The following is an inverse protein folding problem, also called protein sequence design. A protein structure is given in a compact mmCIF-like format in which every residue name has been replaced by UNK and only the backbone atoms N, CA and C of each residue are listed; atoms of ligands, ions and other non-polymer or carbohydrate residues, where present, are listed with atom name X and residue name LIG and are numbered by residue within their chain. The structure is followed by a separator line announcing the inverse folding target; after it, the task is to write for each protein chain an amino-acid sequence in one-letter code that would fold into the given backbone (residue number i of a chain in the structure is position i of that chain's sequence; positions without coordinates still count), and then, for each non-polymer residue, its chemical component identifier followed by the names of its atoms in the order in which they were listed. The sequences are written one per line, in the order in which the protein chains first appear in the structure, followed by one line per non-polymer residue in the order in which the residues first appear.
data_IF_721132665548
#
_entry.id   IF_721132665548
#
_cell.length_a   1.000
_cell.length_b   1.000
_cell.length_c   1.000
_cell.angle_alpha   90.00
_cell.angle_beta   90.00
_cell.angle_gamma   90.00
#
_symmetry.space_group_name_H-M   'P 1'
#
loop_
_entity.id
_entity.type
_entity.pdbx_description
1 polymer ?
#
# COMPACT_ATOMS: atom_id res chain seq x y z
N UNK A 1 12.51 -44.08 -4.21
CA UNK A 1 12.74 -42.88 -3.20
C UNK A 1 12.22 -42.00 -3.47
N UNK A 2 11.19 -40.87 -3.24
CA UNK A 2 10.95 -39.62 -3.72
C UNK A 2 12.41 -38.94 -3.04
N UNK A 3 12.99 -38.08 -3.58
CA UNK A 3 13.86 -37.17 -3.31
C UNK A 3 12.92 -35.87 -2.36
N UNK A 4 13.72 -35.85 -0.90
CA UNK A 4 13.13 -34.40 -0.17
C UNK A 4 13.20 -33.35 -0.95
N UNK A 5 12.73 -32.74 -1.48
CA UNK A 5 13.48 -31.34 -1.97
C UNK A 5 13.74 -30.26 -0.57
N UNK A 6 14.59 -29.50 -0.46
CA UNK A 6 14.89 -28.95 1.11
C UNK A 6 13.43 -27.88 1.26
N UNK A 7 13.03 -27.34 2.19
CA UNK A 7 12.07 -26.57 2.69
C UNK A 7 12.79 -24.87 2.00
N UNK A 8 11.80 -24.58 1.48
CA UNK A 8 12.29 -23.28 0.60
C UNK A 8 12.46 -22.52 2.30
N UNK A 9 13.33 -22.17 2.97
CA UNK A 9 13.79 -20.49 3.39
C UNK A 9 12.43 -19.45 3.50
N UNK A 10 11.46 -19.95 4.85
CA UNK A 10 10.51 -18.67 5.20
C UNK A 10 11.01 -17.32 4.56
N UNK A 11 10.35 -16.89 3.56
CA UNK A 11 10.54 -15.76 2.97
C UNK A 11 10.15 -14.71 4.10
N UNK A 12 11.39 -13.93 4.75
CA UNK A 12 10.85 -12.46 5.58
C UNK A 12 10.64 -11.65 4.83
N UNK A 13 9.43 -12.01 4.59
CA UNK A 13 8.59 -10.57 4.21
C UNK A 13 8.25 -9.82 4.97
N UNK A 14 8.57 -8.43 4.71
CA UNK A 14 7.60 -7.03 5.57
C UNK A 14 6.53 -7.63 5.34
N UNK A 15 6.08 -6.36 6.52
CA UNK A 15 4.46 -6.56 6.47
C UNK A 15 3.85 -5.54 4.87
N UNK A 16 3.38 -6.48 4.07
CA UNK A 16 3.30 -6.12 2.90
C UNK A 16 1.41 -5.45 2.91
N UNK A 17 1.35 -4.43 1.94
CA UNK A 17 0.21 -4.02 2.28
C UNK A 17 -0.57 -4.00 0.94
N UNK A 18 -2.10 -4.38 0.67
CA UNK A 18 -2.51 -5.17 -0.58
C UNK A 18 -3.10 -3.27 -0.98
N UNK A 19 -2.35 -3.00 -2.78
CA UNK A 19 -3.12 -2.06 -3.03
C UNK A 19 -3.56 -2.03 -4.14
N UNK A 20 -4.84 -1.30 -4.41
CA UNK A 20 -5.97 -1.71 -5.66
C UNK A 20 -5.69 -0.29 -6.67
N UNK A 21 -5.19 -0.62 -7.67
CA UNK A 21 -5.14 0.32 -8.64
C UNK A 21 -6.25 0.74 -9.70
N UNK A 22 -7.26 1.18 -9.72
CA UNK A 22 -8.67 1.39 -10.49
C UNK A 22 -8.46 2.67 -11.64
N UNK A 23 -8.62 1.38 -12.90
CA UNK A 23 -8.48 2.85 -13.80
C UNK A 23 -10.15 2.92 -14.11
N UNK A 24 -10.03 4.47 -13.98
CA UNK A 24 -11.47 5.37 -14.24
C UNK A 24 -11.93 6.80 -15.33
N UNK A 25 -12.73 7.10 -15.56
CA UNK A 25 -12.92 8.00 -16.63
C UNK A 25 -12.35 9.44 -15.28
N UNK A 26 -11.68 9.94 -16.23
CA UNK A 26 -11.40 11.57 -15.18
C UNK A 26 -12.02 12.36 -15.26
N UNK A 27 -13.72 12.23 -14.51
CA UNK A 27 -15.00 12.80 -14.30
C UNK A 27 -15.56 13.18 -12.93
N UNK A 28 -15.90 13.95 -13.04
CA UNK A 28 -17.06 14.00 -12.11
C UNK A 28 -17.54 12.76 -11.49
N UNK A 29 -17.57 12.51 -10.08
CA UNK A 29 -18.52 11.39 -9.56
C UNK A 29 -17.80 10.42 -9.87
N UNK A 30 -16.69 9.89 -10.41
CA UNK A 30 -15.97 8.64 -10.85
C UNK A 30 -15.53 7.93 -9.25
N UNK A 31 -14.84 8.50 -8.73
CA UNK A 31 -14.25 8.16 -7.11
C UNK A 31 -15.43 7.86 -6.32
N UNK A 32 -16.76 8.97 -6.34
CA UNK A 32 -17.56 8.94 -5.73
C UNK A 32 -18.07 7.64 -5.74
N UNK A 33 -18.52 6.96 -6.97
CA UNK A 33 -19.04 6.03 -7.03
C UNK A 33 -18.38 4.60 -6.62
N UNK A 34 -17.10 4.24 -7.19
CA UNK A 34 -16.04 3.34 -6.30
C UNK A 34 -16.13 3.99 -4.80
N UNK A 35 -16.01 4.57 -4.18
CA UNK A 35 -16.40 5.01 -2.19
C UNK A 35 -18.01 4.03 -1.97
N UNK A 36 -18.84 4.43 -2.56
CA UNK A 36 -20.26 4.19 -2.33
C UNK A 36 -20.34 2.91 -2.58
N UNK A 37 -19.32 2.01 -3.54
CA UNK A 37 -19.61 0.93 -3.85
C UNK A 37 -18.99 -0.30 -2.96
N UNK A 38 -17.55 0.37 -1.95
CA UNK A 38 -16.97 -0.03 -1.20
C UNK A 38 -17.78 -0.28 0.38
N UNK A 39 -18.41 1.55 0.19
CA UNK A 39 -19.45 1.69 1.58
C UNK A 39 -20.73 0.06 1.56
N UNK A 40 -21.07 -0.05 0.23
CA UNK A 40 -21.82 -1.64 1.02
C UNK A 40 -21.57 -2.93 1.19
N UNK A 41 -20.70 -3.34 1.73
CA UNK A 41 -19.75 -4.11 2.50
C UNK A 41 -19.41 -3.67 3.72
N UNK A 42 -19.21 -2.28 4.25
CA UNK A 42 -18.51 -1.41 5.31
C UNK A 42 -16.88 -1.58 5.36
N UNK A 43 -16.27 -1.74 4.01
CA UNK A 43 -14.99 -1.46 3.33
C UNK A 43 -15.05 0.45 3.45
N UNK A 44 -13.58 0.41 3.46
CA UNK A 44 -13.60 2.05 3.36
C UNK A 44 -12.14 2.25 2.80
N UNK A 45 -11.75 3.56 2.57
CA UNK A 45 -10.87 4.06 1.62
C UNK A 45 -9.59 4.21 2.84
N UNK A 46 -8.10 3.62 3.17
CA UNK A 46 -7.05 3.68 4.28
C UNK A 46 -6.24 5.03 3.80
N UNK A 47 -6.17 4.83 2.32
CA UNK A 47 -4.92 5.41 1.67
C UNK A 47 -5.46 5.91 0.26
N UNK A 48 -5.45 7.11 0.00
CA UNK A 48 -5.89 7.39 -1.84
C UNK A 48 -4.41 8.32 -2.35
N UNK A 49 -4.71 7.58 -3.70
CA UNK A 49 -3.55 8.72 -4.97
C UNK A 49 -4.44 8.51 -5.79
N UNK A 50 -4.54 9.81 -6.44
CA UNK A 50 -5.06 9.76 -7.98
C UNK A 50 -4.10 9.96 -8.74
N UNK A 51 -3.19 9.37 -9.76
CA UNK A 51 -2.62 10.05 -10.88
C UNK A 51 -3.56 10.30 -12.27
N UNK A 52 -3.74 11.66 -12.46
CA UNK A 52 -4.32 11.39 -14.19
C UNK A 52 -3.26 11.10 -15.33
N UNK A 53 -4.43 11.33 -16.18
CA UNK A 53 -3.86 11.21 -17.59
C UNK A 53 -5.37 11.97 -18.81
N UNK A 54 -4.92 12.49 -19.96
CA UNK A 54 -5.59 13.59 -20.32
C UNK A 54 -7.32 12.91 -20.14
N UNK A 55 -7.70 11.47 -20.64
CA UNK A 55 -9.21 11.01 -21.01
C UNK A 55 -9.30 10.30 -19.26
N UNK A 56 -8.11 9.69 -18.57
CA UNK A 56 -8.58 8.74 -17.93
C UNK A 56 -7.77 9.40 -16.04
N UNK A 57 -7.86 8.45 -15.42
CA UNK A 57 -7.38 8.60 -14.51
C UNK A 57 -6.78 7.65 -13.32
N UNK A 58 -5.72 6.90 -12.83
CA UNK A 58 -5.70 5.38 -11.80
C UNK A 58 -5.76 5.98 -10.65
N UNK A 59 -6.68 5.66 -9.91
CA UNK A 59 -6.95 6.02 -8.44
C UNK A 59 -6.50 4.29 -7.76
N UNK A 60 -5.13 4.91 -7.05
CA UNK A 60 -4.36 4.18 -5.98
C UNK A 60 -5.26 4.23 -4.54
N UNK A 61 -5.49 3.14 -4.41
CA UNK A 61 -6.28 3.27 -2.97
C UNK A 61 -5.68 1.39 -2.17
N UNK A 62 -5.48 2.00 -0.76
CA UNK A 62 -5.58 0.85 0.03
C UNK A 62 -6.75 0.75 1.06
N UNK A 63 -6.77 -0.05 1.08
CA UNK A 63 -8.26 -0.29 1.62
C UNK A 63 -8.61 -1.09 3.17
N UNK A 64 -9.49 -1.06 4.12
CA UNK A 64 -9.88 -1.60 5.37
C UNK A 64 -9.85 -3.03 5.28
N UNK A 65 -10.06 -3.36 4.00
CA UNK A 65 -10.66 -5.03 4.14
C UNK A 65 -10.02 -5.69 2.57
N UNK A 66 -9.02 -5.79 2.13
CA UNK A 66 -8.81 -6.40 0.49
C UNK A 66 -9.38 -7.61 -0.22
N UNK A 67 -9.73 -8.70 0.97
CA UNK A 67 -10.79 -9.82 0.44
C UNK A 67 -11.64 -9.40 -0.09
N UNK A 68 -12.26 -8.70 1.04
CA UNK A 68 -13.47 -8.47 0.64
C UNK A 68 -13.97 -7.37 -0.53
N UNK A 69 -12.84 -6.12 -0.43
CA UNK A 69 -12.50 -5.13 -1.66
C UNK A 69 -12.80 -6.29 -3.12
N UNK A 70 -11.69 -6.91 -3.40
CA UNK A 70 -11.33 -7.73 -4.45
C UNK A 70 -12.64 -8.37 -4.90
N UNK A 71 -13.63 -8.94 -3.89
CA UNK A 71 -14.55 -9.62 -4.21
C UNK A 71 -15.96 -8.31 -4.85
N UNK A 72 -15.86 -7.35 -4.20
CA UNK A 72 -16.86 -6.52 -4.90
C UNK A 72 -16.30 -6.07 -6.15
N UNK A 73 -15.58 -5.82 -6.52
CA UNK A 73 -14.80 -5.60 -7.70
C UNK A 73 -14.66 -6.34 -8.90
N UNK A 74 -14.72 -7.72 -8.35
CA UNK A 74 -15.09 -9.35 -9.38
C UNK A 74 -16.64 -8.76 -9.64
N UNK A 75 -17.73 -8.82 -8.48
CA UNK A 75 -19.26 -8.86 -8.55
C UNK A 75 -19.41 -8.11 -9.42
N UNK A 76 -19.04 -6.50 -9.69
CA UNK A 76 -19.41 -5.58 -10.08
C UNK A 76 -18.64 -5.02 -11.37
N UNK A 77 -17.62 -5.86 -12.24
CA UNK A 77 -16.63 -6.00 -13.65
C UNK A 77 -16.03 -4.58 -13.24
N UNK A 78 -15.55 -4.19 -12.25
CA UNK A 78 -14.38 -3.44 -12.01
C UNK A 78 -13.23 -3.44 -12.30
N UNK A 79 -12.48 -2.32 -13.60
CA UNK A 79 -10.89 -3.10 -13.93
C UNK A 79 -10.34 -2.65 -12.65
N UNK A 80 -9.37 -3.58 -11.96
CA UNK A 80 -8.57 -3.59 -11.21
C UNK A 80 -7.11 -3.96 -11.44
N UNK A 81 -5.93 -3.41 -11.03
CA UNK A 81 -4.90 -3.99 -10.90
C UNK A 81 -4.59 -4.11 -9.60
N UNK A 82 -3.48 -4.89 -8.49
CA UNK A 82 -3.02 -4.95 -7.26
C UNK A 82 -1.58 -4.93 -7.37
N UNK A 83 -1.46 -4.80 -6.16
CA UNK A 83 0.20 -4.62 -5.97
C UNK A 83 0.43 -4.54 -4.42
N UNK A 84 1.58 -4.60 -4.01
CA UNK A 84 2.33 -4.52 -2.67
C UNK A 84 2.69 -3.35 -2.43
N UNK A 85 3.22 -2.74 -1.24
CA UNK A 85 3.78 -1.30 -1.08
C UNK A 85 3.58 -1.36 0.32
N UNK A 86 4.81 -0.88 1.00
CA UNK A 86 5.04 -1.10 1.91
C UNK A 86 4.72 0.38 3.00
N UNK A 87 4.27 0.57 3.97
CA UNK A 87 3.62 1.62 4.98
C UNK A 87 4.67 1.55 6.15
N UNK A 88 5.15 2.89 6.14
CA UNK A 88 6.31 3.18 7.26
C UNK A 88 5.14 4.21 8.71
N UNK A 89 5.34 3.71 9.91
CA UNK A 89 4.65 5.12 10.41
C UNK A 89 5.77 6.53 10.73
N UNK A 90 5.38 7.12 10.65
CA UNK A 90 6.79 8.65 11.10
C UNK A 90 5.92 9.09 12.57
N UNK A 91 7.06 8.75 13.71
CA UNK A 91 6.39 9.41 14.79
C UNK A 91 6.66 11.54 14.45
N UNK A 92 8.04 11.94 14.15
CA UNK A 92 8.09 12.91 13.34
C UNK A 92 8.85 13.12 12.58
N UNK A 93 7.23 13.99 11.38
CA UNK A 93 7.58 13.67 10.12
C UNK A 93 8.78 14.62 9.62
N UNK A 94 8.93 15.58 10.47
CA UNK A 94 10.04 16.92 9.69
C UNK A 94 11.60 16.13 9.87
N UNK A 95 11.70 15.28 10.70
CA UNK A 95 13.14 14.66 11.21
C UNK A 95 13.21 13.51 10.49
N UNK A 96 11.62 12.55 10.40
CA UNK A 96 12.07 10.96 9.94
C UNK A 96 11.55 10.85 8.27
N UNK A 97 11.46 11.51 7.84
CA UNK A 97 11.59 11.39 6.74
C UNK A 97 12.65 11.71 5.43
N UNK A 98 13.41 12.87 5.86
CA UNK A 98 14.91 12.79 6.16
C UNK A 98 15.62 11.47 6.06
N UNK A 99 15.63 11.06 7.19
CA UNK A 99 16.29 9.68 7.88
C UNK A 99 15.82 8.13 6.80
N UNK A 100 14.35 8.19 6.48
CA UNK A 100 13.44 7.19 5.41
C UNK A 100 14.23 7.34 4.56
N UNK A 101 14.04 8.74 3.60
CA UNK A 101 14.98 8.65 1.98
C UNK A 101 16.32 8.22 2.10
N UNK A 102 17.08 8.69 3.23
CA UNK A 102 18.83 8.36 3.37
C UNK A 102 19.22 6.76 3.32
N UNK A 103 18.13 6.24 4.06
CA UNK A 103 17.77 4.40 3.98
C UNK A 103 17.96 3.72 2.74
N UNK A 104 17.21 4.44 2.28
CA UNK A 104 16.56 3.72 1.14
C UNK A 104 17.55 4.11 -0.19
N UNK A 105 18.38 5.21 -0.24
CA UNK A 105 19.48 5.76 -0.63
C UNK A 105 20.37 4.88 -0.10
N UNK A 106 21.07 4.30 0.79
CA UNK A 106 22.24 3.93 1.37
C UNK A 106 21.83 1.63 0.93
N UNK A 107 20.51 1.55 1.08
CA UNK A 107 20.25 0.46 0.10
C UNK A 107 19.87 0.75 -0.98
N UNK A 108 20.51 1.46 -2.04
CA UNK A 108 20.28 1.62 -3.64
C UNK A 108 18.87 0.89 -3.82
N UNK A 109 17.83 1.34 -3.00
CA UNK A 109 16.21 0.86 -3.38
C UNK A 109 15.78 2.55 -3.97
N UNK A 110 14.71 2.48 -5.15
CA UNK A 110 14.24 3.33 -5.93
C UNK A 110 13.03 3.40 -5.22
N UNK A 111 11.74 4.28 -5.16
CA UNK A 111 10.89 4.35 -4.52
C UNK A 111 10.16 5.13 -6.50
N UNK A 112 9.17 4.25 -6.55
CA UNK A 112 8.39 4.37 -7.76
C UNK A 112 7.62 5.68 -7.50
N UNK A 113 6.76 4.96 -6.49
CA UNK A 113 5.45 6.11 -6.29
C UNK A 113 5.39 6.16 -4.32
N UNK A 114 5.07 7.36 -3.85
CA UNK A 114 4.51 6.95 -2.57
C UNK A 114 3.13 8.23 -1.87
N UNK A 115 2.14 7.95 -0.98
CA UNK A 115 1.31 8.87 -0.90
C UNK A 115 0.86 8.55 0.80
N UNK A 116 0.54 9.38 1.36
CA UNK A 116 0.11 9.24 2.87
C UNK A 116 -0.88 8.21 3.05
N UNK A 117 -1.68 7.95 4.10
CA UNK A 117 -2.86 7.48 4.69
C UNK A 117 -3.43 8.06 4.86
N UNK A 118 -4.72 8.24 5.00
CA UNK A 118 -6.10 9.48 5.24
C UNK A 118 -6.14 9.10 6.47
N UNK A 119 -6.17 7.80 7.10
CA UNK A 119 -6.38 7.27 8.49
C UNK A 119 -4.66 7.73 9.18
N UNK A 120 -4.49 7.70 10.66
CA UNK A 120 -3.69 7.85 11.47
C UNK A 120 -3.01 6.27 12.20
N UNK A 121 -2.83 5.70 12.21
CA UNK A 121 -2.56 4.63 12.79
C UNK A 121 -1.74 5.40 14.07
N UNK A 122 -2.47 4.81 15.43
CA UNK A 122 -1.89 4.88 16.63
C UNK A 122 -1.79 6.67 16.60
N UNK A 123 -2.52 7.27 16.44
CA UNK A 123 -2.48 8.80 15.73
C UNK A 123 -1.22 9.75 15.22
N UNK A 124 -0.67 8.82 14.60
CA UNK A 124 1.03 9.03 13.79
C UNK A 124 0.33 9.10 12.17
N UNK A 125 2.00 9.99 11.50
CA UNK A 125 1.36 9.72 10.09
C UNK A 125 2.03 9.00 10.08
N UNK A 126 1.53 8.24 8.64
CA UNK A 126 1.98 6.94 8.01
C UNK A 126 2.30 6.90 6.51
N UNK A 127 3.00 6.52 5.51
CA UNK A 127 3.29 6.69 4.36
C UNK A 127 3.21 5.74 3.81
N UNK A 128 2.60 5.23 2.54
CA UNK A 128 2.79 4.16 1.83
C UNK A 128 3.30 4.36 1.02
N UNK A 129 4.49 3.33 0.29
CA UNK A 129 5.37 3.56 -0.92
C UNK A 129 5.52 2.20 -1.63
N UNK A 130 5.87 2.23 -2.99
CA UNK A 130 6.00 1.62 -3.54
C UNK A 130 7.22 1.30 -4.29
N UNK A 131 8.34 -0.21 -3.89
CA UNK A 131 9.26 0.19 -3.52
C UNK A 131 9.89 -1.26 -4.60
N UNK A 132 10.90 -0.58 -5.38
CA UNK A 132 11.78 -2.12 -6.32
C UNK A 132 12.14 -3.10 -5.28
N UNK A 133 13.14 -3.08 -4.70
CA UNK A 133 13.75 -4.32 -3.63
C UNK A 133 12.72 -3.98 -2.38
N UNK A 134 11.47 -4.48 -2.56
CA UNK A 134 11.14 -4.22 -0.85
C UNK A 134 11.62 -5.07 0.48
N UNK A 135 12.10 -6.64 -0.11
CA UNK A 135 12.89 -7.44 1.28
C UNK A 135 14.52 -6.42 1.29
N UNK A 136 14.70 -5.56 0.78
CA UNK A 136 16.18 -5.49 0.99
C UNK A 136 15.39 -4.02 1.77
N UNK A 137 14.42 -3.29 1.26
CA UNK A 137 14.14 -1.78 1.49
C UNK A 137 13.90 -2.27 3.24
N UNK A 138 12.77 -3.31 3.70
CA UNK A 138 12.26 -3.72 4.68
C UNK A 138 13.32 -3.79 5.63
N UNK A 139 14.11 -4.45 5.28
CA UNK A 139 15.69 -4.90 6.31
C UNK A 139 16.15 -3.79 6.50
N UNK A 140 16.77 -2.84 5.65
CA UNK A 140 17.18 -1.87 5.89
C UNK A 140 16.78 -0.52 7.36
N UNK A 141 14.96 -0.24 6.48
CA UNK A 141 14.04 0.57 7.21
C UNK A 141 14.25 -0.12 8.71
N UNK A 142 13.64 -1.55 9.23
CA UNK A 142 13.46 -2.12 10.25
C UNK A 142 15.18 -1.68 11.07
N UNK A 143 16.45 -1.60 10.54
CA UNK A 143 17.45 -1.89 11.17
C UNK A 143 17.94 0.24 11.70
N UNK A 144 17.03 0.41 10.59
CA UNK A 144 17.29 2.40 11.38
C UNK A 144 15.70 2.68 12.12
N UNK A 145 15.30 1.39 12.72
CA UNK A 145 14.44 1.52 14.03
C UNK A 145 12.96 1.81 13.42
N UNK A 146 12.47 2.31 12.19
CA UNK A 146 10.73 2.31 11.73
C UNK A 146 10.22 1.25 11.64
N UNK A 147 8.77 2.07 11.81
CA UNK A 147 8.28 1.25 12.64
C UNK A 147 7.10 1.07 11.04
N UNK A 148 7.12 -0.59 10.22
CA UNK A 148 6.23 -1.20 8.68
C UNK A 148 5.11 -1.56 9.70
N UNK A 149 3.71 -0.59 9.04
CA UNK A 149 2.82 -1.44 9.17
C UNK A 149 1.96 -2.30 8.52
N UNK A 150 1.24 -3.15 8.96
CA UNK A 150 0.81 -4.35 8.39
C UNK A 150 -0.82 -3.98 7.77
N UNK A 151 -1.31 -5.06 7.21
CA UNK A 151 -2.75 -4.58 6.74
C UNK A 151 -3.79 -4.85 8.08
N UNK A 152 -3.07 -5.20 8.78
CA UNK A 152 -4.20 -5.56 10.22
C UNK A 152 -3.96 -4.28 11.28
N UNK A 153 -2.45 -3.77 10.64
CA UNK A 153 -2.04 -2.77 11.78
C UNK A 153 -3.46 -1.02 11.39
N UNK A 154 -3.50 -1.58 10.21
CA UNK A 154 -4.24 -0.16 9.14
C UNK A 154 -5.95 -0.86 8.89
N UNK A 155 -6.09 -1.47 8.70
CA UNK A 155 -7.60 -1.69 9.04
C UNK A 155 -8.32 -2.15 10.36
N UNK A 156 -8.52 -0.73 10.66
CA UNK A 156 -9.51 -0.44 11.85
C UNK A 156 -10.90 0.34 11.28
#
# INVERSE_FOLDING_TARGET
MPLDLPETTSKIGGPLVKQFSIFMPNKVGAMLDIVKLLSTRNTHVVALSIAEQTDSAIARIVVSDPETVENIFHEHDVAFGVCEVVVVELQEVATELAKLLAALLMAEVNMHFSYPLLTRPHGRAALAMHLDDTECACSVLQGEGFKMLSQADISR
#
